data_IF_640118521461
#
_entry.id   IF_640118521461
#
_cell.length_a   1.000
_cell.length_b   1.000
_cell.length_c   1.000
_cell.angle_alpha   90.00
_cell.angle_beta   90.00
_cell.angle_gamma   90.00
#
_symmetry.space_group_name_H-M   'P 1'
#
loop_
_entity.id
_entity.type
_entity.pdbx_description
1 polymer ?
#
# COMPACT_ATOMS: atom_id res chain seq x y z
N UNK A 1 -68.64 9.46 33.40
CA UNK A 1 -69.20 8.04 33.90
C UNK A 1 -67.28 7.66 34.32
N UNK A 2 -66.90 7.44 35.68
CA UNK A 2 -66.09 8.17 36.69
C UNK A 2 -64.50 7.33 36.88
N UNK A 3 -63.53 8.04 37.69
CA UNK A 3 -63.41 9.59 38.17
C UNK A 3 -62.74 10.42 37.95
N UNK A 4 -62.01 11.47 38.09
CA UNK A 4 -61.86 12.40 39.36
C UNK A 4 -60.75 12.32 40.11
N UNK A 5 -60.09 13.22 40.47
CA UNK A 5 -59.11 13.52 41.27
C UNK A 5 -58.28 13.02 42.46
N UNK A 6 -57.31 12.94 42.87
CA UNK A 6 -56.66 13.76 44.54
C UNK A 6 -55.16 12.73 44.52
N UNK A 7 -54.66 14.40 45.54
CA UNK A 7 -53.34 14.19 45.52
C UNK A 7 -53.13 14.36 47.14
N UNK A 8 -51.96 13.42 47.82
CA UNK A 8 -51.68 13.70 49.16
C UNK A 8 -50.93 12.66 50.07
N UNK A 9 -49.98 13.44 50.37
CA UNK A 9 -49.43 13.19 52.03
C UNK A 9 -48.25 11.92 52.43
N UNK A 10 -47.23 12.13 52.67
CA UNK A 10 -46.62 11.50 53.66
C UNK A 10 -47.12 11.25 55.27
N UNK A 11 -46.56 10.85 56.66
CA UNK A 11 -45.30 10.12 56.59
C UNK A 11 -45.18 9.36 58.02
N UNK A 12 -44.14 9.00 58.52
CA UNK A 12 -43.75 8.31 59.46
C UNK A 12 -42.70 7.06 59.57
N UNK A 13 -42.47 6.47 60.70
CA UNK A 13 -41.06 6.82 61.88
C UNK A 13 -40.07 5.84 61.70
N UNK A 14 -39.32 6.46 62.80
CA UNK A 14 -38.13 5.73 63.55
C UNK A 14 -37.51 4.73 63.02
N UNK A 15 -36.56 4.55 63.82
CA UNK A 15 -35.22 4.95 64.91
C UNK A 15 -34.57 4.04 65.42
N UNK A 16 -33.54 3.66 65.14
CA UNK A 16 -32.50 2.77 65.58
C UNK A 16 -30.23 3.22 65.78
N UNK A 17 -30.22 3.86 66.84
CA UNK A 17 -29.12 4.09 67.36
C UNK A 17 -27.90 2.92 67.96
N UNK A 18 -27.15 2.37 66.97
CA UNK A 18 -26.16 1.84 67.91
C UNK A 18 -24.34 1.70 67.77
N UNK A 19 -23.55 2.06 68.69
CA UNK A 19 -22.41 2.68 68.26
C UNK A 19 -21.23 1.89 68.83
N UNK A 20 -20.28 1.49 68.99
CA UNK A 20 -19.25 1.13 69.44
C UNK A 20 -17.66 1.14 68.51
N UNK A 21 -16.59 2.15 69.26
CA UNK A 21 -15.41 1.85 69.44
C UNK A 21 -14.51 1.57 68.35
N UNK A 22 -13.68 2.21 67.01
CA UNK A 22 -12.53 2.39 67.62
C UNK A 22 -11.46 1.08 67.46
N UNK A 23 -10.81 1.06 65.95
CA UNK A 23 -9.51 0.30 65.95
C UNK A 23 -8.64 1.05 65.08
N UNK A 24 -7.49 1.36 65.03
CA UNK A 24 -6.49 1.99 64.17
C UNK A 24 -5.75 0.98 63.31
N UNK A 25 -5.98 1.22 61.59
CA UNK A 25 -4.79 0.69 61.13
C UNK A 25 -3.82 2.23 60.31
N UNK A 26 -2.76 1.57 59.19
CA UNK A 26 -1.74 2.69 59.13
C UNK A 26 -2.27 2.69 57.24
N UNK A 27 -1.60 3.98 57.39
CA UNK A 27 -1.46 4.17 56.14
C UNK A 27 -0.70 3.08 55.27
N UNK A 28 -1.00 2.48 53.82
CA UNK A 28 -0.41 2.73 52.86
C UNK A 28 -0.32 3.25 51.63
N UNK A 29 0.78 4.06 50.98
CA UNK A 29 0.60 5.03 49.49
C UNK A 29 1.25 4.00 49.13
N UNK A 30 0.17 3.31 48.12
CA UNK A 30 0.26 2.77 46.94
C UNK A 30 0.61 3.94 45.83
N UNK A 31 1.71 3.95 45.13
CA UNK A 31 1.87 4.45 43.82
C UNK A 31 1.00 4.42 42.63
N UNK A 32 0.22 4.78 42.62
CA UNK A 32 -0.15 4.93 41.42
C UNK A 32 0.65 5.35 40.51
N UNK A 33 1.36 4.23 39.23
CA UNK A 33 2.25 4.26 38.58
C UNK A 33 1.37 4.58 37.15
N UNK A 34 0.87 5.62 36.77
CA UNK A 34 -0.28 6.26 35.79
C UNK A 34 1.27 5.91 34.59
N UNK A 35 0.94 4.55 33.44
CA UNK A 35 1.10 4.53 32.58
C UNK A 35 0.78 5.35 31.58
N UNK A 36 1.69 6.64 31.22
CA UNK A 36 1.01 7.61 30.08
C UNK A 36 1.45 6.85 28.51
N UNK A 37 0.36 6.65 28.57
CA UNK A 37 -0.04 6.11 27.02
C UNK A 37 0.15 6.78 26.03
N UNK A 38 1.47 7.36 25.48
CA UNK A 38 1.49 7.91 24.23
C UNK A 38 0.72 8.03 23.01
N UNK A 39 -0.84 7.55 23.25
CA UNK A 39 -1.59 7.55 22.23
C UNK A 39 -0.76 9.10 21.05
N UNK A 40 -0.57 8.75 20.00
CA UNK A 40 -0.30 9.63 19.34
C UNK A 40 -1.44 10.17 18.74
N UNK A 41 -1.96 11.45 19.22
CA UNK A 41 -3.28 12.05 18.74
C UNK A 41 -2.60 12.73 17.28
N UNK A 42 -2.95 12.16 15.74
CA UNK A 42 -3.54 12.40 14.60
C UNK A 42 -3.95 13.78 15.08
N UNK A 43 -3.57 14.81 14.77
CA UNK A 43 -4.02 16.30 14.60
C UNK A 43 -5.17 16.60 13.43
N UNK A 44 -6.24 17.05 14.15
CA UNK A 44 -7.72 16.90 12.39
C UNK A 44 -6.74 17.02 10.92
N UNK A 45 -7.00 15.73 10.22
CA UNK A 45 -6.93 15.80 8.59
C UNK A 45 -8.26 16.44 8.59
N UNK A 46 -8.38 16.75 7.69
CA UNK A 46 -9.75 17.12 6.77
C UNK A 46 -10.18 15.64 6.28
N UNK A 47 -11.65 16.04 6.28
CA UNK A 47 -12.48 14.28 6.79
C UNK A 47 -12.31 13.48 5.55
N UNK A 48 -11.49 13.78 3.97
CA UNK A 48 -11.20 13.04 3.34
C UNK A 48 -9.90 12.43 3.13
N UNK A 49 -9.09 12.66 4.13
CA UNK A 49 -7.62 12.26 4.57
C UNK A 49 -7.05 11.28 5.16
N UNK A 50 -8.33 11.12 6.07
CA UNK A 50 -8.86 10.24 7.35
C UNK A 50 -7.52 9.12 7.29
N UNK A 51 -6.60 8.67 8.34
CA UNK A 51 -5.79 7.15 7.96
C UNK A 51 -4.53 7.43 6.93
N UNK A 52 -4.24 8.60 6.35
CA UNK A 52 -3.34 8.56 5.19
C UNK A 52 -2.22 8.89 6.10
N UNK A 53 -1.23 7.91 5.60
CA UNK A 53 0.33 8.01 6.33
C UNK A 53 0.98 8.03 4.69
N UNK A 54 1.88 9.54 4.70
CA UNK A 54 2.59 10.07 4.06
C UNK A 54 4.02 10.08 5.00
N UNK A 55 5.32 8.82 4.10
CA UNK A 55 6.59 9.29 4.90
C UNK A 55 7.09 10.18 3.85
N UNK A 56 8.22 11.30 3.96
CA UNK A 56 9.19 11.41 3.62
C UNK A 56 10.10 10.98 3.94
N UNK A 57 11.11 10.03 3.44
CA UNK A 57 12.06 9.00 3.95
C UNK A 57 13.52 9.82 4.36
N UNK A 58 13.81 10.01 4.96
CA UNK A 58 15.38 10.62 4.78
C UNK A 58 15.40 11.96 5.94
N UNK A 59 13.70 12.83 5.72
CA UNK A 59 13.36 13.94 6.09
C UNK A 59 13.83 14.38 7.70
N UNK A 60 15.09 14.84 7.98
CA UNK A 60 15.74 15.41 9.24
C UNK A 60 14.96 16.05 10.28
N UNK A 61 13.57 17.11 9.68
CA UNK A 61 13.03 17.41 9.78
C UNK A 61 11.66 16.69 10.64
N UNK A 62 11.10 16.75 12.08
CA UNK A 62 10.28 16.55 12.80
C UNK A 62 8.49 16.88 12.56
N UNK A 63 8.78 18.34 12.27
CA UNK A 63 7.28 19.00 11.87
C UNK A 63 7.12 18.19 10.67
N UNK A 64 5.60 18.08 10.29
CA UNK A 64 5.34 17.53 9.34
C UNK A 64 4.41 18.68 8.48
N UNK A 65 4.72 18.81 7.03
CA UNK A 65 4.58 19.64 6.00
C UNK A 65 3.43 19.27 5.03
N UNK A 66 2.92 20.29 4.31
CA UNK A 66 1.95 19.62 3.10
C UNK A 66 2.76 20.25 1.48
N UNK A 67 3.10 19.80 0.88
CA UNK A 67 3.76 19.72 -0.58
C UNK A 67 2.93 20.39 -1.54
N UNK A 68 3.13 21.92 -1.82
CA UNK A 68 2.50 22.89 -2.58
C UNK A 68 1.95 22.16 -3.52
N UNK A 69 2.66 20.82 -4.41
CA UNK A 69 2.28 20.14 -5.53
C UNK A 69 1.04 18.88 -5.26
N UNK A 70 0.91 18.64 -4.31
CA UNK A 70 -0.30 17.40 -3.50
C UNK A 70 -0.98 18.15 -2.95
N UNK A 71 -1.83 19.12 -3.33
CA UNK A 71 -3.03 19.83 -2.27
C UNK A 71 -3.53 18.74 -1.27
N UNK A 72 -3.37 19.12 -0.36
CA UNK A 72 -4.13 18.37 1.25
C UNK A 72 -3.91 17.21 1.85
N UNK A 73 -2.50 16.70 1.25
CA UNK A 73 -1.80 15.41 1.66
C UNK A 73 -0.76 16.13 2.47
N UNK A 74 -0.42 15.86 4.07
CA UNK A 74 0.79 15.88 4.95
C UNK A 74 1.68 14.61 4.80
N UNK A 75 2.89 15.40 4.69
CA UNK A 75 3.81 14.34 4.91
C UNK A 75 4.88 14.75 6.16
N UNK A 76 5.60 13.61 6.33
CA UNK A 76 5.93 13.85 7.92
C UNK A 76 7.27 13.02 7.65
N UNK A 77 8.28 13.13 8.64
CA UNK A 77 9.55 12.14 8.81
C UNK A 77 9.53 10.76 8.94
N UNK A 78 9.98 9.70 8.72
CA UNK A 78 9.69 8.10 8.51
C UNK A 78 10.64 8.47 9.85
N UNK A 79 11.07 8.90 11.03
CA UNK A 79 11.62 8.97 12.32
C UNK A 79 10.72 7.77 12.90
N UNK A 80 11.40 6.75 13.56
CA UNK A 80 9.93 6.05 14.66
C UNK A 80 9.22 4.83 13.77
N UNK A 81 9.30 4.59 12.47
CA UNK A 81 8.61 3.88 11.62
C UNK A 81 9.66 2.51 11.14
N UNK A 82 10.89 3.25 11.25
CA UNK A 82 12.09 2.10 10.99
C UNK A 82 13.32 2.22 11.91
N UNK A 83 13.77 1.00 11.91
CA UNK A 83 15.37 0.97 12.54
C UNK A 83 15.81 1.11 11.74
N UNK A 84 17.44 2.04 11.85
CA UNK A 84 19.02 2.14 11.40
C UNK A 84 18.92 2.89 10.01
N UNK A 85 19.09 2.32 9.10
CA UNK A 85 19.62 2.86 7.75
C UNK A 85 20.22 4.49 8.19
N UNK A 86 20.80 4.96 6.87
CA UNK A 86 21.53 6.51 6.55
C UNK A 86 20.28 7.55 5.65
N UNK A 87 20.43 8.21 5.97
CA UNK A 87 19.76 9.61 5.74
C UNK A 87 20.25 10.49 4.65
N UNK A 88 19.98 10.85 3.38
CA UNK A 88 20.60 11.43 2.31
C UNK A 88 19.56 12.50 2.07
N UNK A 89 20.47 13.52 0.91
CA UNK A 89 19.64 13.99 0.27
C UNK A 89 20.33 14.29 -1.39
N UNK A 90 19.06 14.06 -2.33
CA UNK A 90 19.60 13.77 -3.82
C UNK A 90 20.96 14.95 -3.84
N UNK A 91 21.72 14.51 -5.22
CA UNK A 91 22.40 15.59 -5.71
C UNK A 91 21.72 16.59 -5.96
N UNK A 92 22.45 18.51 -5.87
CA UNK A 92 22.12 19.60 -5.75
C UNK A 92 21.26 19.84 -7.75
N UNK A 93 22.51 19.12 -8.20
CA UNK A 93 21.85 19.13 -9.77
C UNK A 93 19.85 18.73 -9.77
N UNK A 94 19.57 17.64 -8.87
CA UNK A 94 17.88 16.96 -9.24
C UNK A 94 17.29 17.78 -8.38
N UNK A 95 18.05 18.21 -7.21
CA UNK A 95 16.85 19.25 -6.28
C UNK A 95 15.44 20.11 -6.89
N UNK A 96 15.86 20.32 -7.94
CA UNK A 96 15.07 21.33 -8.72
C UNK A 96 13.79 20.60 -9.62
N UNK A 97 14.77 19.49 -10.17
CA UNK A 97 13.72 18.70 -11.40
C UNK A 97 13.14 17.88 -10.26
N UNK A 98 13.02 17.65 -8.75
CA UNK A 98 11.92 16.41 -8.50
C UNK A 98 10.92 16.41 -7.82
N UNK A 99 9.46 15.87 -8.73
CA UNK A 99 8.19 16.40 -8.78
C UNK A 99 7.49 16.40 -7.21
N UNK A 100 8.20 15.75 -6.03
CA UNK A 100 7.36 16.23 -4.84
C UNK A 100 8.89 16.36 -3.82
N UNK A 101 8.44 17.75 -2.90
CA UNK A 101 9.12 17.70 -1.85
C UNK A 101 10.08 16.32 -1.08
N UNK A 102 9.01 15.45 -1.27
CA UNK A 102 9.14 13.68 -0.61
C UNK A 102 10.36 12.94 -1.41
N UNK A 103 10.65 13.62 -2.70
CA UNK A 103 11.42 12.93 -3.80
C UNK A 103 12.58 13.61 -3.52
N UNK A 104 13.34 14.79 -2.69
CA UNK A 104 14.52 15.51 -2.57
C UNK A 104 15.57 14.71 -1.35
N UNK A 105 14.79 13.59 -0.38
CA UNK A 105 15.29 13.23 0.22
C UNK A 105 15.03 11.52 -0.03
N UNK A 106 15.86 10.74 0.99
CA UNK A 106 16.02 9.10 1.05
C UNK A 106 16.62 9.03 2.47
N UNK A 107 16.47 7.73 2.83
CA UNK A 107 16.81 6.79 3.56
C UNK A 107 17.63 5.33 2.92
N UNK A 108 18.37 5.22 2.68
CA UNK A 108 19.37 4.25 2.10
C UNK A 108 19.74 3.34 3.24
N UNK A 109 19.98 2.01 3.08
CA UNK A 109 20.41 0.55 3.56
C UNK A 109 21.75 -0.14 3.18
N UNK A 110 22.61 -0.03 3.14
CA UNK A 110 24.25 -0.15 2.79
C UNK A 110 24.21 -1.54 3.56
N UNK A 111 23.75 -1.97 4.77
CA UNK A 111 23.91 -2.83 5.75
C UNK A 111 22.33 -3.94 5.71
N UNK A 112 22.58 -4.93 6.17
CA UNK A 112 21.64 -5.85 6.47
C UNK A 112 21.20 -6.34 4.35
N UNK A 113 20.25 -7.76 5.03
CA UNK A 113 19.94 -8.64 4.03
C UNK A 113 18.48 -7.65 3.57
N UNK A 114 17.92 -7.57 5.16
CA UNK A 114 16.20 -7.10 5.45
C UNK A 114 16.38 -5.18 6.44
N UNK A 115 15.75 -4.84 5.64
CA UNK A 115 15.43 -3.51 6.15
C UNK A 115 13.96 -2.80 5.96
N UNK A 116 13.11 -2.76 7.72
CA UNK A 116 11.64 -3.14 7.36
C UNK A 116 11.29 -1.83 7.72
N UNK A 117 10.04 -0.97 7.38
CA UNK A 117 9.24 -0.12 7.97
C UNK A 117 8.21 -0.65 8.75
N UNK A 118 7.51 -0.33 9.41
CA UNK A 118 6.66 -0.98 10.26
C UNK A 118 5.20 0.20 10.21
N UNK A 119 4.33 0.59 9.44
CA UNK A 119 3.36 1.48 9.37
C UNK A 119 1.98 1.02 10.48
N UNK A 120 1.76 1.56 10.99
CA UNK A 120 0.63 1.46 11.67
C UNK A 120 -0.64 1.90 10.49
N UNK A 121 -1.53 1.09 11.38
CA UNK A 121 -2.68 0.47 10.34
C UNK A 121 -4.24 0.32 11.52
N UNK A 122 -5.02 0.05 10.41
CA UNK A 122 -6.42 -1.00 11.02
C UNK A 122 -6.68 -1.63 9.96
N UNK A 123 -7.10 -3.11 10.31
CA UNK A 123 -7.47 -4.19 9.09
C UNK A 123 -8.27 -3.54 8.07
N UNK A 124 -8.18 -4.32 7.16
CA UNK A 124 -8.92 -4.43 5.78
C UNK A 124 -8.21 -3.72 4.72
N UNK A 125 -8.42 -3.48 3.34
CA UNK A 125 -7.89 -3.37 2.75
C UNK A 125 -6.83 -1.78 2.46
N UNK A 126 -5.61 -1.97 2.03
CA UNK A 126 -4.54 -1.08 2.34
C UNK A 126 -3.88 -0.46 0.33
N UNK A 127 -4.12 0.10 0.02
CA UNK A 127 -3.08 0.80 -0.86
C UNK A 127 -1.68 1.36 -0.08
N UNK A 128 -0.28 0.75 -0.44
CA UNK A 128 0.77 0.86 -0.23
C UNK A 128 1.73 1.29 -1.59
N UNK A 129 1.77 2.33 -1.43
CA UNK A 129 2.79 2.77 -2.45
C UNK A 129 4.30 3.41 -1.97
N UNK A 130 5.26 2.63 -2.85
CA UNK A 130 6.77 3.03 -2.48
C UNK A 130 7.19 3.89 -3.65
N UNK A 131 8.19 4.86 -3.46
CA UNK A 131 8.63 5.69 -4.37
C UNK A 131 10.51 6.04 -4.24
N UNK A 132 10.90 5.40 -5.38
CA UNK A 132 12.24 5.92 -5.39
C UNK A 132 13.07 6.52 -6.53
N UNK A 133 13.77 7.79 -5.66
CA UNK A 133 14.06 8.86 -6.05
C UNK A 133 15.86 8.55 -6.28
N UNK A 134 16.75 8.26 -7.17
CA UNK A 134 17.91 7.91 -6.51
C UNK A 134 18.67 9.23 -6.69
N UNK A 135 18.71 10.25 -7.25
CA UNK A 135 19.30 11.25 -7.82
C UNK A 135 20.31 11.53 -7.34
N UNK A 136 21.36 10.35 -7.58
CA UNK A 136 22.83 10.31 -6.94
C UNK A 136 23.19 10.71 -5.89
N UNK A 137 22.52 10.67 -4.85
CA UNK A 137 22.80 10.70 -3.15
C UNK A 137 23.59 10.52 -2.87
N UNK A 138 24.58 9.54 -3.30
CA UNK A 138 25.97 8.92 -2.55
C UNK A 138 27.37 9.52 -3.83
N UNK A 139 26.96 9.95 -4.95
CA UNK A 139 27.57 10.50 -5.79
C UNK A 139 28.72 9.41 -6.93
N UNK A 140 27.99 8.42 -6.80
CA UNK A 140 28.31 7.04 -7.62
C UNK A 140 27.87 7.07 -8.74
N UNK A 141 27.00 7.48 -9.11
CA UNK A 141 26.18 7.44 -10.76
C UNK A 141 25.43 5.80 -10.72
N UNK A 142 25.73 4.89 -9.60
CA UNK A 142 25.72 3.44 -9.66
C UNK A 142 24.48 3.31 -10.68
N UNK A 143 23.25 4.16 -11.15
CA UNK A 143 22.30 3.52 -11.82
C UNK A 143 22.56 3.42 -13.48
N UNK A 144 23.28 4.43 -13.60
CA UNK A 144 23.83 4.66 -15.03
C UNK A 144 24.98 4.03 -15.46
N UNK A 145 25.91 3.59 -14.92
CA UNK A 145 27.16 2.89 -14.73
C UNK A 145 27.24 1.33 -15.58
N UNK A 146 26.17 1.12 -16.19
CA UNK A 146 25.53 -0.60 -17.19
C UNK A 146 25.55 -1.30 -15.93
N UNK A 147 25.64 -1.11 -14.44
CA UNK A 147 25.73 -2.36 -13.51
C UNK A 147 24.51 -2.77 -13.13
N UNK A 148 24.18 -4.28 -12.52
CA UNK A 148 22.96 -4.16 -12.09
C UNK A 148 22.55 -3.44 -10.94
N UNK A 149 21.55 -2.71 -10.68
CA UNK A 149 21.05 -2.24 -9.49
C UNK A 149 19.54 -2.69 -9.00
N UNK A 150 19.55 -3.67 -8.28
CA UNK A 150 18.70 -4.29 -8.21
C UNK A 150 18.75 -4.58 -6.81
N UNK A 151 17.47 -4.75 -6.19
CA UNK A 151 16.79 -4.69 -4.88
C UNK A 151 15.27 -5.40 -4.49
N UNK A 152 14.79 -5.92 -3.38
CA UNK A 152 13.66 -6.91 -3.72
C UNK A 152 12.56 -5.70 -2.66
N UNK A 153 11.12 -5.70 -2.56
CA UNK A 153 10.27 -5.23 -2.01
C UNK A 153 9.39 -6.61 -1.43
N UNK A 154 9.47 -6.12 -0.29
CA UNK A 154 8.22 -7.76 0.37
C UNK A 154 7.00 -6.87 1.08
N UNK A 155 5.87 -7.23 1.15
CA UNK A 155 4.58 -6.85 1.74
C UNK A 155 4.87 -8.20 3.22
N UNK A 156 5.02 -7.76 4.03
CA UNK A 156 5.22 -8.74 5.45
C UNK A 156 6.34 -9.26 5.48
N UNK A 157 6.03 -10.86 5.47
CA UNK A 157 6.95 -11.83 4.73
C UNK A 157 7.27 -12.07 3.37
N UNK A 158 6.11 -11.24 2.27
CA UNK A 158 5.72 -12.03 0.84
C UNK A 158 6.57 -10.95 0.26
N UNK A 159 6.95 -11.86 -0.59
CA UNK A 159 7.63 -11.01 -1.96
C UNK A 159 6.72 -10.08 -2.58
N UNK A 160 7.01 -8.89 -2.74
CA UNK A 160 6.06 -7.95 -3.69
C UNK A 160 6.34 -7.66 -4.86
N UNK A 161 7.50 -7.27 -5.27
CA UNK A 161 8.51 -7.13 -6.35
C UNK A 161 9.46 -7.08 -6.41
N UNK A 162 10.66 -6.91 -7.54
CA UNK A 162 11.65 -6.06 -7.81
C UNK A 162 11.76 -4.78 -8.10
N UNK A 163 12.71 -3.85 -7.30
CA UNK A 163 13.23 -2.32 -7.50
C UNK A 163 14.32 -2.80 -8.63
N UNK A 164 14.40 -2.00 -9.80
CA UNK A 164 15.26 -2.02 -10.80
C UNK A 164 15.41 -0.62 -11.19
N UNK A 165 16.78 -0.41 -11.19
CA UNK A 165 17.51 1.39 -11.36
C UNK A 165 18.86 0.89 -12.13
N UNK A 166 18.40 -0.36 -13.05
CA UNK A 166 19.62 -0.30 -14.03
C UNK A 166 19.57 0.56 -15.54
N UNK A 167 20.26 1.74 -15.55
CA UNK A 167 20.50 1.98 -16.83
C UNK A 167 19.39 3.58 -16.63
N UNK A 168 18.78 3.61 -15.49
CA UNK A 168 17.89 4.31 -14.82
C UNK A 168 18.58 5.82 -14.72
N UNK A 169 17.83 7.14 -15.37
CA UNK A 169 17.95 8.10 -14.94
C UNK A 169 18.13 8.64 -13.66
N UNK A 170 19.16 9.21 -13.19
CA UNK A 170 19.12 9.94 -11.57
C UNK A 170 17.94 10.92 -11.12
N UNK A 171 17.45 11.44 -12.15
CA UNK A 171 16.48 12.47 -11.56
C UNK A 171 15.33 11.82 -11.66
N UNK A 172 14.84 10.54 -12.46
CA UNK A 172 13.43 9.97 -12.87
C UNK A 172 13.13 9.18 -11.55
N UNK A 173 12.00 9.47 -11.29
CA UNK A 173 11.14 8.65 -9.95
C UNK A 173 10.40 7.41 -10.42
N UNK A 174 10.85 5.96 -9.78
CA UNK A 174 10.32 4.81 -10.11
C UNK A 174 9.26 4.96 -8.69
N UNK A 175 7.90 4.30 -9.05
CA UNK A 175 7.24 3.98 -7.64
C UNK A 175 6.53 2.66 -8.45
N UNK A 176 6.17 1.88 -6.64
CA UNK A 176 5.30 0.87 -6.71
C UNK A 176 4.44 0.96 -6.14
N UNK A 177 3.12 0.44 -5.96
CA UNK A 177 1.67 0.29 -5.49
C UNK A 177 1.46 -1.55 -5.48
N UNK A 178 0.79 -1.47 -4.36
CA UNK A 178 0.76 -2.72 -4.09
C UNK A 178 -0.89 -2.73 -3.53
N UNK A 179 -1.93 -3.26 -3.46
CA UNK A 179 -3.49 -3.51 -2.84
C UNK A 179 -3.34 -4.68 -2.17
N UNK A 180 -3.37 -4.64 -0.86
CA UNK A 180 -3.18 -5.66 0.48
C UNK A 180 -3.92 -5.79 0.81
N UNK A 181 -4.36 -6.28 1.81
CA UNK A 181 -5.29 -7.01 3.27
C UNK A 181 -4.21 -6.47 4.79
N UNK A 182 -4.22 -5.61 5.20
CA UNK A 182 -3.74 -5.04 6.30
C UNK A 182 -4.81 -5.95 7.30
N UNK A 183 -3.75 -6.90 8.31
CA UNK A 183 -4.51 -7.97 9.09
C UNK A 183 -4.66 -7.40 10.45
N UNK A 184 -4.15 -6.31 10.80
CA UNK A 184 -3.86 -6.14 12.15
C UNK A 184 -3.57 -4.47 12.42
N UNK A 185 -3.08 -4.12 13.03
CA UNK A 185 -2.81 -2.58 13.75
C UNK A 185 -1.46 -2.18 12.83
N UNK A 186 -1.34 -2.80 12.03
CA UNK A 186 0.09 -2.67 11.41
C UNK A 186 0.16 -2.94 10.36
N UNK A 187 1.11 -2.58 9.26
CA UNK A 187 1.64 -3.27 7.60
C UNK A 187 3.29 -2.94 7.77
N UNK A 188 3.89 -4.26 7.64
CA UNK A 188 5.46 -3.91 7.09
C UNK A 188 5.63 -3.84 5.70
N UNK A 189 6.95 -2.87 5.09
CA UNK A 189 7.23 -2.69 4.04
C UNK A 189 8.85 -3.01 4.50
N UNK A 190 9.30 -4.24 3.68
CA UNK A 190 10.54 -4.76 3.72
C UNK A 190 11.73 -3.91 2.38
N UNK A 191 12.48 -4.16 2.56
CA UNK A 191 13.37 -3.62 1.43
C UNK A 191 14.72 -4.95 1.53
N UNK A 192 14.96 -5.89 0.51
CA UNK A 192 15.51 -6.24 0.93
C UNK A 192 16.73 -6.31 -0.55
N UNK A 193 18.09 -6.54 0.52
CA UNK A 193 19.49 -6.34 -0.31
C UNK A 193 19.54 -7.43 -1.37
N UNK A 194 19.84 -7.44 -2.32
CA UNK A 194 20.48 -8.39 -3.49
C UNK A 194 21.62 -8.41 -3.86
N UNK A 195 22.40 -7.43 -3.17
CA UNK A 195 23.44 -7.53 -3.04
C UNK A 195 23.93 -6.69 -4.66
N UNK A 196 23.33 -5.74 -4.77
CA UNK A 196 23.57 -5.57 -6.86
C UNK A 196 23.63 -4.05 -6.46
N UNK A 197 22.83 -3.37 -5.54
CA UNK A 197 22.97 -2.42 -5.09
C UNK A 197 22.23 -1.62 -3.91
N UNK A 198 22.72 -0.65 -3.05
CA UNK A 198 22.00 -0.49 -2.12
C UNK A 198 20.55 -0.48 -1.99
N UNK A 199 19.29 -1.05 -1.43
CA UNK A 199 18.74 -0.63 -1.13
C UNK A 199 18.22 0.47 -0.48
N UNK A 200 17.08 1.53 -1.16
CA UNK A 200 16.38 2.82 0.20
C UNK A 200 15.28 2.85 -0.95
N UNK A 201 14.86 4.27 -0.34
CA UNK A 201 13.41 4.29 -0.81
C UNK A 201 13.15 5.97 -0.14
N UNK A 202 12.79 6.99 -1.11
CA UNK A 202 12.16 7.97 -1.24
C UNK A 202 10.95 8.82 -0.25
N UNK A 203 9.99 7.85 -0.61
CA UNK A 203 8.47 7.88 -0.09
C UNK A 203 7.87 6.66 0.33
N UNK A 204 7.06 6.84 1.39
CA UNK A 204 6.48 5.68 1.75
C UNK A 204 4.91 6.26 2.12
N UNK A 205 3.93 5.76 1.36
CA UNK A 205 2.84 6.05 1.62
C UNK A 205 1.90 4.86 1.68
N UNK A 206 0.64 4.98 2.54
CA UNK A 206 -0.51 4.17 2.85
C UNK A 206 -1.65 4.67 3.21
N UNK A 207 -2.81 4.13 2.05
CA UNK A 207 -3.74 4.54 2.10
C UNK A 207 -4.94 4.17 2.01
N UNK A 208 -6.02 4.24 3.36
CA UNK A 208 -7.02 3.46 3.55
C UNK A 208 -8.33 2.92 1.85
N UNK A 209 -8.39 1.68 2.06
CA UNK A 209 -9.74 1.21 0.89
C UNK A 209 -10.93 0.93 1.47
N UNK A 210 -11.64 0.85 0.78
CA UNK A 210 -12.99 0.67 1.15
C UNK A 210 -12.68 -0.93 1.05
N UNK A 211 -13.69 -1.77 1.78
CA UNK A 211 -13.36 -3.42 1.99
C UNK A 211 -14.08 -3.89 0.68
N UNK A 212 -14.83 -3.23 -0.20
CA UNK A 212 -15.85 -3.61 -1.40
C UNK A 212 -14.88 -3.57 -2.54
N UNK A 213 -14.02 -2.59 -2.72
CA UNK A 213 -13.10 -2.31 -3.38
C UNK A 213 -12.32 -3.52 -3.71
N UNK A 214 -11.82 -3.95 -4.94
CA UNK A 214 -11.07 -5.20 -5.17
C UNK A 214 -11.59 -6.36 -4.52
N UNK A 215 -12.91 -6.84 -5.07
CA UNK A 215 -12.77 -7.33 -3.95
C UNK A 215 -12.19 -9.21 -4.58
N UNK A 216 -11.60 -9.41 -5.02
CA UNK A 216 -10.32 -10.48 -5.30
C UNK A 216 -8.94 -10.23 -4.50
N UNK A 217 -8.83 -8.49 -4.11
CA UNK A 217 -7.79 -9.01 -3.22
C UNK A 217 -8.02 -9.64 -1.35
N UNK A 218 -7.81 -10.29 -1.07
CA UNK A 218 -7.58 -11.18 0.32
C UNK A 218 -6.39 -11.30 1.18
N UNK A 219 -6.34 -12.16 2.47
CA UNK A 219 -5.24 -12.28 3.06
C UNK A 219 -4.43 -13.43 2.24
N UNK A 220 -4.55 -14.29 1.47
CA UNK A 220 -3.49 -15.03 0.27
C UNK A 220 -3.37 -14.26 -1.10
N UNK A 221 -3.86 -13.42 -1.43
CA UNK A 221 -3.81 -12.47 -2.78
C UNK A 221 -4.06 -10.98 -2.66
N UNK A 222 -2.43 -10.66 -2.59
CA UNK A 222 -2.54 -9.19 -2.98
C UNK A 222 -1.96 -8.59 -4.61
N UNK A 223 -2.64 -7.66 -4.89
CA UNK A 223 -1.84 -7.13 -6.44
C UNK A 223 -0.81 -6.01 -6.51
N UNK A 224 0.00 -6.30 -7.27
CA UNK A 224 1.07 -5.09 -7.68
C UNK A 224 0.75 -4.87 -8.71
N UNK A 225 0.63 -3.31 -8.88
CA UNK A 225 0.97 -2.18 -9.59
C UNK A 225 1.49 -2.63 -10.74
N UNK A 226 0.86 -2.90 -11.95
CA UNK A 226 1.27 -3.02 -13.33
C UNK A 226 0.96 -1.73 -14.20
N UNK A 227 0.20 -0.73 -14.31
CA UNK A 227 -0.06 0.06 -14.82
C UNK A 227 -1.66 0.55 -14.30
N UNK A 228 -1.81 1.95 -14.38
CA UNK A 228 -3.42 2.73 -14.20
C UNK A 228 -3.28 3.39 -14.71
N UNK A 229 -4.11 3.77 -16.06
CA UNK A 229 -3.81 4.29 -16.80
C UNK A 229 -5.54 5.20 -17.35
N UNK A 230 -5.89 6.60 -16.91
CA UNK A 230 -6.81 7.31 -17.56
C UNK A 230 -6.68 8.03 -19.32
N UNK A 231 -7.70 7.64 -19.71
CA UNK A 231 -8.35 8.77 -21.49
C UNK A 231 -8.83 9.47 -21.76
N UNK A 232 -7.98 10.08 -22.72
CA UNK A 232 -8.60 11.52 -23.26
C UNK A 232 -8.11 12.56 -23.31
N UNK A 233 -8.33 13.68 -23.16
CA UNK A 233 -6.85 15.33 -23.29
C UNK A 233 -6.91 15.41 -21.58
N UNK A 234 -5.73 15.42 -21.27
CA UNK A 234 -4.76 16.10 -19.81
C UNK A 234 -3.69 16.51 -20.06
N UNK A 235 -3.19 17.40 -19.59
CA UNK A 235 -1.84 17.99 -19.17
C UNK A 235 -1.25 17.25 -18.45
N UNK A 236 -1.72 16.94 -17.21
CA UNK A 236 -0.72 16.10 -16.09
C UNK A 236 -0.70 14.34 -15.97
N UNK A 237 0.79 14.56 -16.02
CA UNK A 237 1.35 13.15 -15.86
C UNK A 237 0.81 12.25 -14.99
N UNK A 238 0.75 12.51 -14.05
CA UNK A 238 0.05 12.01 -12.98
C UNK A 238 -1.28 12.49 -12.40
N UNK A 239 -2.47 12.13 -12.58
CA UNK A 239 -3.82 12.05 -11.38
C UNK A 239 -3.96 11.43 -10.35
N UNK A 240 -3.85 12.29 -9.45
CA UNK A 240 -4.14 11.33 -7.99
C UNK A 240 -5.21 12.25 -7.13
N UNK A 241 -5.03 12.19 -5.49
CA UNK A 241 -5.82 13.18 -4.59
C UNK A 241 -5.81 14.69 -5.07
N UNK A 242 -6.54 15.63 -5.35
CA UNK A 242 -8.34 15.57 -4.45
C UNK A 242 -8.78 14.79 -5.98
N UNK A 243 -8.68 14.15 -6.97
CA UNK A 243 -9.43 13.97 -7.57
C UNK A 243 -9.62 12.61 -7.61
N UNK A 244 -8.85 11.69 -7.17
CA UNK A 244 -8.94 10.48 -6.28
C UNK A 244 -9.11 10.38 -5.12
N UNK A 245 -10.72 10.48 -4.68
CA UNK A 245 -10.30 10.43 -2.77
C UNK A 245 -9.37 8.62 -2.41
N UNK A 246 -8.96 7.91 -2.81
CA UNK A 246 -7.96 7.19 -2.02
C UNK A 246 -6.77 7.49 -2.86
N UNK A 247 -6.33 8.77 -3.60
CA UNK A 247 -5.17 8.92 -3.89
C UNK A 247 -4.01 8.10 -4.95
N UNK A 248 -4.75 7.12 -5.83
CA UNK A 248 -4.20 6.30 -6.85
C UNK A 248 -3.75 7.08 -7.66
N UNK A 249 -2.97 6.65 -8.45
CA UNK A 249 -2.00 7.35 -9.09
C UNK A 249 -2.83 6.46 -10.50
N UNK A 250 -3.02 7.74 -11.23
CA UNK A 250 -3.92 7.51 -13.47
C UNK A 250 -2.55 8.35 -13.55
N UNK A 251 -1.79 7.52 -14.74
CA UNK A 251 -1.12 7.89 -15.65
C UNK A 251 -1.91 8.26 -16.63
N UNK A 252 -1.42 9.47 -17.32
CA UNK A 252 -2.11 9.70 -18.68
C UNK A 252 -1.74 8.94 -19.79
N UNK A 253 -2.70 8.54 -20.69
CA UNK A 253 -2.45 7.97 -22.40
C UNK A 253 -1.59 8.72 -23.24
N UNK A 254 -0.60 8.48 -23.27
CA UNK A 254 0.33 9.19 -23.87
C UNK A 254 0.03 9.56 -25.80
N UNK A 255 -0.67 8.73 -25.72
CA UNK A 255 -1.11 8.78 -27.24
C UNK A 255 -2.83 9.57 -27.69
N UNK A 256 -2.31 10.99 -28.16
CA UNK A 256 -3.96 11.98 -28.41
C UNK A 256 -3.35 11.97 -29.73
N UNK A 257 -2.93 11.70 -30.52
CA UNK A 257 -2.79 12.31 -31.88
C UNK A 257 -3.08 11.24 -32.56
N UNK A 258 -3.40 11.92 -34.05
CA UNK A 258 -4.41 11.07 -34.91
C UNK A 258 -3.45 9.48 -35.07
N UNK A 259 -4.06 8.51 -35.41
CA UNK A 259 -5.99 8.16 -35.27
C UNK A 259 -6.73 8.27 -33.97
N UNK A 260 -5.98 8.32 -32.63
CA UNK A 260 -6.85 8.59 -32.11
C UNK A 260 -7.43 10.24 -31.43
N UNK A 261 -8.62 10.27 -31.28
CA UNK A 261 -9.38 11.35 -30.83
C UNK A 261 -9.74 11.18 -29.55
N UNK A 262 -9.49 12.29 -28.20
CA UNK A 262 -9.77 12.90 -26.89
C UNK A 262 -11.56 13.02 -26.92
N UNK A 263 -12.43 12.67 -26.18
CA UNK A 263 -13.55 12.93 -26.04
C UNK A 263 -13.81 13.52 -24.58
N UNK A 264 -14.58 14.04 -24.33
CA UNK A 264 -15.17 14.83 -23.21
C UNK A 264 -16.76 15.10 -22.78
N UNK A 265 -17.11 15.33 -21.99
CA UNK A 265 -18.18 16.14 -21.66
C UNK A 265 -18.33 16.32 -19.94
N UNK A 266 -19.36 16.99 -19.95
CA UNK A 266 -19.81 18.08 -19.08
C UNK A 266 -21.18 17.61 -18.25
N UNK A 267 -21.46 16.60 -18.88
CA UNK A 267 -22.77 16.09 -18.30
C UNK A 267 -22.39 14.59 -16.96
N UNK A 268 -23.24 14.71 -16.06
CA UNK A 268 -22.67 13.73 -14.79
C UNK A 268 -23.02 11.93 -15.65
N UNK A 269 -21.50 11.91 -15.09
CA UNK A 269 -21.38 10.54 -15.27
C UNK A 269 -21.89 9.61 -13.90
N UNK A 270 -23.06 8.75 -14.22
CA UNK A 270 -23.53 8.07 -12.92
C UNK A 270 -23.35 6.89 -12.73
N UNK A 271 -22.78 6.84 -11.67
CA UNK A 271 -22.40 4.97 -10.64
C UNK A 271 -23.69 4.52 -10.19
N UNK A 272 -23.82 3.15 -10.02
CA UNK A 272 -25.09 2.75 -10.17
C UNK A 272 -25.09 2.50 -8.43
N UNK A 273 -26.22 2.83 -7.78
CA UNK A 273 -26.18 2.41 -5.91
C UNK A 273 -25.40 0.78 -6.08
N UNK A 274 -24.81 0.52 -5.05
CA UNK A 274 -23.73 -0.59 -4.78
C UNK A 274 -22.41 -0.52 -5.50
N UNK A 275 -22.43 0.02 -6.71
CA UNK A 275 -20.80 -0.16 -7.67
C UNK A 275 -19.94 0.24 -6.69
N UNK A 276 -19.33 -0.27 -5.70
CA UNK A 276 -18.34 0.32 -4.22
C UNK A 276 -16.51 -0.05 -5.05
N UNK A 277 -16.94 -1.14 -6.34
CA UNK A 277 -16.36 -2.01 -6.78
C UNK A 277 -14.59 -1.65 -7.20
N UNK A 278 -14.72 -0.34 -7.69
CA UNK A 278 -13.17 0.23 -8.27
C UNK A 278 -13.53 1.72 -8.14
N UNK A 279 -14.60 2.60 -8.09
CA UNK A 279 -14.62 4.17 -7.28
C UNK A 279 -13.81 5.06 -8.54
N UNK A 280 -13.45 4.42 -9.39
CA UNK A 280 -13.08 5.31 -10.48
C UNK A 280 -13.55 6.75 -10.34
N UNK A 281 -12.69 7.70 -10.19
CA UNK A 281 -13.27 8.96 -10.02
C UNK A 281 -14.30 9.46 -11.59
N UNK A 282 -15.76 10.26 -11.05
CA UNK A 282 -16.40 10.38 -11.97
C UNK A 282 -15.37 11.77 -13.09
N UNK A 283 -14.51 12.85 -12.38
CA UNK A 283 -13.65 13.41 -13.22
C UNK A 283 -12.72 12.79 -14.60
N UNK A 284 -12.53 11.38 -14.26
CA UNK A 284 -11.86 10.39 -15.15
C UNK A 284 -13.07 10.06 -16.12
N UNK A 285 -13.83 9.09 -15.88
CA UNK A 285 -14.62 8.88 -16.39
C UNK A 285 -15.47 9.64 -17.35
N UNK A 286 -16.02 11.30 -17.28
CA UNK A 286 -16.06 11.86 -18.00
C UNK A 286 -15.46 12.46 -19.38
N UNK A 287 -13.89 11.72 -19.17
CA UNK A 287 -12.79 11.37 -20.56
C UNK A 287 -12.63 10.52 -20.99
N UNK A 288 -12.67 10.47 -22.10
CA UNK A 288 -12.13 9.27 -22.71
C UNK A 288 -11.13 9.19 -24.53
N UNK A 289 -10.69 8.01 -24.49
CA UNK A 289 -10.25 8.22 -25.79
C UNK A 289 -10.68 6.94 -26.82
N UNK A 290 -10.86 7.48 -28.08
CA UNK A 290 -11.43 6.52 -29.21
C UNK A 290 -10.93 6.72 -30.39
N UNK A 291 -10.81 6.27 -31.39
CA UNK A 291 -10.02 6.45 -32.73
C UNK A 291 -11.60 7.11 -33.84
N UNK A 292 -10.71 7.64 -34.91
CA UNK A 292 -11.40 8.39 -35.90
C UNK A 292 -12.17 6.91 -36.39
N UNK A 293 -13.25 7.24 -37.32
CA UNK A 293 -14.07 6.26 -37.59
C UNK A 293 -13.97 5.46 -38.62
N UNK A 294 -13.16 5.87 -39.17
CA UNK A 294 -12.32 4.52 -40.21
C UNK A 294 -11.28 3.29 -39.67
N UNK A 295 -11.07 3.63 -38.42
CA UNK A 295 -10.31 2.76 -37.59
C UNK A 295 -11.18 1.67 -36.65
N UNK A 296 -11.02 0.39 -36.77
CA UNK A 296 -12.17 -0.52 -36.64
C UNK A 296 -11.17 -0.93 -34.86
N UNK A 297 -10.46 -1.30 -34.42
CA UNK A 297 -10.10 -1.62 -33.33
C UNK A 297 -8.77 -0.20 -32.33
N UNK A 298 -8.67 -0.28 -31.49
CA UNK A 298 -7.62 0.34 -30.55
C UNK A 298 -7.40 -1.00 -30.22
N UNK A 299 -5.49 -0.61 -29.82
CA UNK A 299 -4.96 -1.22 -29.07
C UNK A 299 -4.39 -0.17 -27.81
N UNK A 300 -4.32 -1.10 -26.40
CA UNK A 300 -3.28 -0.80 -25.26
C UNK A 300 -2.32 -1.39 -25.00
N UNK A 301 -1.07 -1.88 -25.19
CA UNK A 301 0.18 -2.07 -25.05
C UNK A 301 0.52 -1.57 -23.49
N UNK A 302 1.02 -1.93 -22.35
CA UNK A 302 1.49 -1.38 -21.36
C UNK A 302 2.26 -1.99 -21.07
N UNK A 303 3.47 -1.96 -21.93
CA UNK A 303 4.96 -2.04 -22.26
C UNK A 303 5.58 -2.76 -20.87
N UNK A 304 5.96 -4.35 -21.10
CA UNK A 304 6.71 -5.27 -20.12
C UNK A 304 7.95 -4.46 -20.00
N UNK A 305 8.48 -3.74 -18.96
CA UNK A 305 9.74 -3.38 -18.77
C UNK A 305 11.24 -4.65 -19.24
N UNK A 306 12.17 -4.21 -19.14
CA UNK A 306 12.98 -5.00 -20.03
C UNK A 306 13.71 -6.15 -19.41
N UNK A 307 13.59 -5.94 -17.87
CA UNK A 307 13.70 -6.82 -16.88
C UNK A 307 13.02 -7.63 -15.96
N UNK A 308 11.36 -7.52 -16.60
CA UNK A 308 10.28 -8.57 -16.26
C UNK A 308 10.67 -9.33 -16.98
N UNK A 309 10.45 -11.24 -16.34
CA UNK A 309 10.28 -11.78 -16.99
C UNK A 309 8.81 -12.25 -17.79
N UNK A 310 8.59 -11.55 -18.90
CA UNK A 310 7.29 -11.89 -19.93
C UNK A 310 6.70 -13.23 -20.00
N UNK A 311 7.57 -14.47 -19.77
CA UNK A 311 7.29 -15.59 -20.27
C UNK A 311 6.36 -16.38 -18.67
N UNK A 312 6.86 -15.99 -17.67
CA UNK A 312 5.75 -16.07 -16.37
C UNK A 312 4.74 -14.70 -15.86
N UNK A 313 4.89 -13.41 -16.76
CA UNK A 313 3.66 -11.92 -16.54
C UNK A 313 2.20 -13.02 -16.20
N UNK A 314 1.36 -12.81 -15.23
CA UNK A 314 0.11 -12.83 -15.10
C UNK A 314 -0.24 -11.36 -14.97
N UNK A 315 -1.37 -10.93 -15.98
CA UNK A 315 -1.71 -9.66 -15.20
C UNK A 315 -3.46 -10.06 -15.50
N UNK A 316 -3.83 -9.28 -14.42
CA UNK A 316 -5.34 -8.69 -14.18
C UNK A 316 -5.97 -7.24 -14.53
N UNK A 317 -6.41 -7.36 -15.71
CA UNK A 317 -6.87 -6.30 -16.43
C UNK A 317 -8.16 -6.03 -16.32
N UNK A 318 -8.69 -4.53 -15.69
CA UNK A 318 -9.85 -4.41 -15.36
C UNK A 318 -10.13 -3.05 -16.83
N UNK A 319 -11.03 -3.04 -17.11
CA UNK A 319 -11.43 -2.19 -18.07
C UNK A 319 -12.42 -0.87 -17.81
N UNK A 320 -12.58 0.32 -18.11
CA UNK A 320 -13.26 0.84 -16.99
C UNK A 320 -13.78 2.25 -18.34
N UNK A 321 -15.20 2.08 -18.69
CA UNK A 321 -15.85 2.78 -19.43
C UNK A 321 -17.24 3.59 -19.18
N UNK A 322 -17.40 4.48 -19.68
CA UNK A 322 -18.66 5.05 -19.86
C UNK A 322 -18.86 5.63 -21.52
N UNK A 323 -20.16 5.63 -21.82
CA UNK A 323 -20.31 6.29 -23.06
C UNK A 323 -20.82 7.35 -23.15
N UNK A 324 -19.72 8.08 -23.18
CA UNK A 324 -19.40 10.57 -23.23
C UNK A 324 -20.38 10.35 -24.14
N UNK A 325 -19.82 10.08 -25.84
CA UNK A 325 -20.20 10.26 -27.19
C UNK A 325 -21.73 11.09 -26.99
N UNK A 326 -22.13 12.51 -27.70
CA UNK A 326 -23.01 12.68 -27.72
C UNK A 326 -23.99 12.27 -28.79
N UNK A 327 -22.98 11.83 -29.66
CA UNK A 327 -23.74 10.67 -30.94
C UNK A 327 -24.92 9.78 -30.42
N UNK A 328 -26.08 9.72 -30.90
CA UNK A 328 -26.74 8.10 -30.59
C UNK A 328 -26.56 7.62 -31.61
N UNK A 329 -25.23 7.12 -31.72
CA UNK A 329 -24.92 5.92 -32.80
C UNK A 329 -24.29 5.30 -31.93
N UNK A 330 -24.68 3.64 -32.56
CA UNK A 330 -24.61 2.56 -31.83
C UNK A 330 -22.83 2.39 -31.43
N UNK A 331 -22.10 1.96 -30.12
CA UNK A 331 -20.90 1.22 -30.11
C UNK A 331 -20.98 0.01 -29.71
N UNK A 332 -20.54 -0.47 -30.57
CA UNK A 332 -20.25 -2.65 -29.72
C UNK A 332 -18.67 -2.51 -30.64
N UNK A 333 -18.33 -3.66 -29.15
CA UNK A 333 -16.63 -3.83 -29.55
C UNK A 333 -16.59 -5.30 -28.66
N UNK A 334 -15.90 -5.91 -29.05
CA UNK A 334 -15.05 -7.30 -28.90
C UNK A 334 -13.74 -6.31 -27.73
N UNK A 335 -13.68 -7.60 -26.52
CA UNK A 335 -12.33 -7.26 -25.84
C UNK A 335 -11.08 -8.24 -25.78
N UNK A 336 -10.18 -8.35 -26.19
CA UNK A 336 -9.00 -9.44 -25.88
C UNK A 336 -7.94 -9.29 -25.02
N UNK A 337 -7.52 -10.28 -24.78
CA UNK A 337 -5.80 -10.25 -24.08
C UNK A 337 -5.13 -11.07 -25.49
N UNK A 338 -4.31 -10.58 -26.05
CA UNK A 338 -3.73 -10.87 -27.00
C UNK A 338 -4.73 -11.41 -28.20
N UNK A 339 -4.75 -13.19 -28.40
CA UNK A 339 -6.15 -13.60 -29.21
C UNK A 339 -6.99 -13.76 -28.53
N UNK A 340 -7.16 -13.60 -27.19
CA UNK A 340 -7.85 -14.45 -26.22
C UNK A 340 -9.25 -13.42 -25.99
N UNK A 341 -10.49 -13.88 -26.42
CA UNK A 341 -12.02 -13.39 -26.18
C UNK A 341 -11.80 -13.25 -24.85
N UNK A 342 -12.16 -11.84 -24.49
CA UNK A 342 -12.56 -12.03 -22.96
C UNK A 342 -13.83 -11.37 -22.75
N UNK A 343 -14.33 -10.50 -23.66
CA UNK A 343 -15.67 -9.94 -23.56
C UNK A 343 -16.35 -9.74 -24.97
N UNK A 344 -17.39 -10.38 -25.31
CA UNK A 344 -17.73 -10.84 -26.56
C UNK A 344 -18.80 -9.13 -26.80
N UNK A 345 -18.96 -8.03 -27.88
CA UNK A 345 -19.98 -7.60 -28.48
C UNK A 345 -20.38 -6.78 -27.17
N UNK A 346 -19.59 -6.27 -26.44
CA UNK A 346 -19.58 -5.19 -25.11
C UNK A 346 -20.24 -4.20 -25.87
N UNK A 347 -21.21 -3.24 -24.91
CA UNK A 347 -21.69 -2.04 -25.38
C UNK A 347 -21.80 -1.17 -24.15
N UNK A 348 -20.75 0.02 -24.04
CA UNK A 348 -20.58 0.77 -22.58
C UNK A 348 -22.15 1.36 -22.29
N UNK A 349 -22.36 1.94 -21.50
CA UNK A 349 -23.54 2.38 -20.79
C UNK A 349 -23.55 4.01 -21.04
N UNK A 350 -24.52 4.80 -21.45
CA UNK A 350 -24.50 6.17 -22.15
C UNK A 350 -24.97 6.54 -20.31
N UNK A 351 -23.49 7.36 -20.54
CA UNK A 351 -22.97 8.37 -19.29
C UNK A 351 -23.31 7.57 -17.88
N UNK A 352 -23.00 6.51 -18.16
CA UNK A 352 -23.23 5.50 -16.02
C UNK A 352 -21.41 4.39 -16.75
N UNK A 353 -21.41 4.03 -15.70
CA UNK A 353 -19.85 3.89 -14.94
C UNK A 353 -20.38 2.30 -15.51
N UNK A 354 -19.68 1.49 -16.22
CA UNK A 354 -19.44 0.33 -16.32
C UNK A 354 -17.47 -0.03 -16.39
N UNK A 355 -17.92 -1.35 -15.69
CA UNK A 355 -16.33 -2.24 -15.27
C UNK A 355 -15.85 -3.19 -15.69
N UNK A 356 -15.19 -3.89 -16.90
CA UNK A 356 -15.36 -5.23 -17.18
C UNK A 356 -13.72 -5.90 -16.72
N UNK A 357 -13.96 -7.29 -15.87
CA UNK A 357 -12.88 -7.67 -14.97
C UNK A 357 -13.10 -9.17 -15.60
N UNK A 358 -12.99 -10.31 -15.01
CA UNK A 358 -12.73 -11.54 -15.00
C UNK A 358 -12.82 -11.77 -13.64
N UNK A 359 -13.33 -11.34 -12.99
CA UNK A 359 -13.40 -11.66 -11.52
C UNK A 359 -12.07 -11.89 -10.53
N UNK A 360 -11.14 -11.39 -10.90
CA UNK A 360 -9.97 -11.87 -10.37
C UNK A 360 -8.93 -12.82 -10.92
N UNK A 361 -9.47 -13.40 -12.00
CA UNK A 361 -8.66 -13.86 -12.75
C UNK A 361 -7.75 -13.67 -13.80
N UNK A 362 -6.13 -13.64 -13.42
CA UNK A 362 -5.14 -13.70 -13.58
C UNK A 362 -4.72 -14.28 -15.28
N UNK A 363 -4.76 -13.10 -16.09
CA UNK A 363 -4.68 -13.71 -17.66
C UNK A 363 -3.09 -14.06 -17.68
N UNK A 364 -2.30 -15.25 -18.40
CA UNK A 364 -1.12 -15.29 -19.24
C UNK A 364 -1.05 -14.48 -20.55
N UNK A 365 -0.66 -12.94 -20.33
CA UNK A 365 0.00 -12.26 -21.20
C UNK A 365 1.16 -12.08 -21.37
N UNK A 366 2.11 -12.63 -22.07
CA UNK A 366 3.75 -12.20 -22.12
C UNK A 366 4.12 -10.55 -22.94
N UNK A 367 3.28 -9.96 -23.78
CA UNK A 367 3.01 -9.46 -24.30
C UNK A 367 2.82 -8.00 -23.77
N UNK A 368 1.53 -8.52 -23.06
CA UNK A 368 0.79 -6.85 -22.45
C UNK A 368 -0.09 -6.13 -23.09
N UNK A 369 -0.52 -7.13 -24.31
CA UNK A 369 -1.22 -6.27 -25.29
C UNK A 369 -2.99 -6.39 -25.15
N UNK A 370 -3.62 -5.57 -25.01
CA UNK A 370 -5.12 -5.37 -25.09
C UNK A 370 -5.94 -5.16 -26.10
N UNK A 371 -6.31 -5.58 -26.94
CA UNK A 371 -7.65 -5.42 -28.02
C UNK A 371 -8.39 -5.07 -27.82
N UNK A 372 -9.30 -4.26 -28.13
CA UNK A 372 -10.50 -3.39 -28.23
C UNK A 372 -11.03 -3.29 -29.72
N UNK A 373 -12.11 -4.27 -30.61
CA UNK A 373 -12.74 -4.52 -31.78
C UNK A 373 -13.78 -4.22 -32.14
N UNK A 374 -13.80 -3.62 -32.78
CA UNK A 374 -15.45 -2.51 -33.21
C UNK A 374 -16.17 -4.01 -33.91
N UNK A 375 -17.58 -4.68 -33.73
CA UNK A 375 -18.06 -5.24 -34.50
C UNK A 375 -19.05 -4.84 -35.67
N UNK A 376 -19.27 -5.99 -36.44
CA UNK A 376 -19.71 -5.50 -37.75
C UNK A 376 -21.08 -4.36 -37.62
N UNK A 377 -21.87 -5.09 -36.59
CA UNK A 377 -22.75 -4.03 -36.31
C UNK A 377 -22.70 -2.26 -35.53
N UNK A 378 -21.61 -2.45 -34.64
CA UNK A 378 -21.37 -1.20 -34.68
C UNK A 378 -20.70 0.29 -35.64
N UNK A 379 -21.09 1.34 -35.29
CA UNK A 379 -21.38 2.28 -36.31
C UNK A 379 -19.73 3.14 -35.94
N UNK A 380 -19.53 3.21 -34.29
CA UNK A 380 -18.45 4.00 -34.00
C UNK A 380 -17.42 3.03 -33.83
N UNK A 381 -16.09 3.27 -33.42
CA UNK A 381 -15.21 2.06 -32.98
C UNK A 381 -14.87 2.36 -31.77
N UNK A 382 -14.15 1.28 -31.27
CA UNK A 382 -14.16 1.57 -28.98
C UNK A 382 -13.72 2.67 -29.22
N UNK A 383 -14.41 2.85 -27.31
CA UNK A 383 -14.30 4.26 -26.53
C UNK A 383 -13.41 3.12 -25.52
N UNK A 384 -12.48 3.94 -24.53
CA UNK A 384 -11.56 3.88 -22.92
C UNK A 384 -12.27 5.02 -22.64
N UNK A 385 -12.37 5.18 -21.55
CA UNK A 385 -12.18 6.07 -19.99
C UNK A 385 -10.77 5.70 -19.04
N UNK A 386 -10.99 4.71 -18.84
CA UNK A 386 -9.99 4.11 -17.60
C UNK A 386 -9.52 2.78 -18.02
N UNK A 387 -7.98 2.28 -17.20
CA UNK A 387 -8.17 0.77 -17.77
C UNK A 387 -6.87 0.93 -16.45
N UNK A 388 -6.53 -0.31 -15.69
CA UNK A 388 -6.03 -0.47 -14.72
C UNK A 388 -5.62 -2.34 -15.23
N UNK A 389 -4.56 -2.35 -14.67
CA UNK A 389 -3.50 -3.87 -14.79
C UNK A 389 -2.84 -4.16 -13.47
N UNK A 390 -3.30 -5.07 -13.37
CA UNK A 390 -2.40 -5.44 -11.68
C UNK A 390 -1.48 -6.95 -12.51
N UNK A 391 -0.34 -7.09 -11.35
CA UNK A 391 -0.07 -8.81 -11.17
C UNK A 391 0.08 -9.00 -10.27
N UNK A 392 0.23 -10.35 -10.14
CA UNK A 392 0.03 -10.96 -9.03
C UNK A 392 1.08 -11.15 -7.70
N UNK A 393 0.54 -11.13 -6.52
CA UNK A 393 1.36 -11.09 -5.66
C UNK A 393 0.66 -12.02 -4.63
N UNK A 394 1.85 -13.29 -4.02
CA UNK A 394 0.75 -14.38 -3.65
C UNK A 394 1.37 -14.10 -1.93
N UNK A 395 0.79 -14.18 -1.21
CA UNK A 395 0.68 -14.32 0.11
C UNK A 395 1.04 -15.47 0.78
N UNK A 396 2.11 -16.21 0.66
CA UNK A 396 2.36 -17.82 0.70
C UNK A 396 2.71 -18.31 1.82
N UNK A 397 3.85 -16.83 2.53
CA UNK A 397 4.29 -16.72 3.75
C UNK A 397 3.63 -16.22 4.59
N UNK A 398 4.20 -17.37 5.94
CA UNK A 398 3.09 -16.97 7.19
C UNK A 398 4.17 -16.10 8.04
N UNK A 399 3.59 -14.93 8.96
CA UNK A 399 4.50 -14.32 10.01
C UNK A 399 4.73 -15.20 10.94
N UNK A 400 5.70 -15.11 11.52
CA UNK A 400 6.24 -15.80 12.93
C UNK A 400 5.03 -15.28 13.92
N UNK A 401 4.67 -16.68 14.58
CA UNK A 401 3.90 -16.55 15.91
C UNK A 401 3.66 -15.06 16.41
N UNK A 402 2.65 -14.79 16.83
CA UNK A 402 2.74 -13.26 17.57
C UNK A 402 3.35 -13.32 18.70
N UNK A 403 3.02 -14.24 19.84
CA UNK A 403 3.86 -14.06 21.50
C UNK A 403 5.26 -14.31 20.92
N UNK A 404 5.66 -15.73 20.15
CA UNK A 404 7.40 -15.38 20.16
C UNK A 404 7.86 -13.72 19.74
N UNK A 405 7.12 -13.07 18.74
CA UNK A 405 8.08 -12.25 18.30
C UNK A 405 7.33 -10.81 19.23
N UNK A 406 6.81 -10.73 20.16
CA UNK A 406 6.40 -10.33 21.36
C UNK A 406 7.51 -10.13 22.51
N UNK A 407 7.63 -11.77 22.39
CA UNK A 407 9.17 -11.98 23.31
C UNK A 407 10.18 -11.79 22.74
N UNK A 408 10.59 -12.11 21.38
CA UNK A 408 12.25 -11.22 21.22
C UNK A 408 11.72 -9.59 21.20
N UNK A 409 10.70 -9.04 20.59
CA UNK A 409 10.98 -7.48 21.36
C UNK A 409 11.38 -7.40 22.48
N UNK A 410 11.07 -7.95 23.74
CA UNK A 410 11.42 -7.07 24.95
C UNK A 410 12.78 -7.88 24.86
N UNK A 411 13.50 -9.12 24.28
CA UNK A 411 14.87 -9.36 25.05
C UNK A 411 15.45 -8.04 23.77
N UNK A 412 15.60 -7.63 22.45
CA UNK A 412 16.10 -7.29 21.82
C UNK A 412 15.91 -5.29 22.28
N UNK A 413 14.87 -5.46 23.26
CA UNK A 413 14.94 -4.18 24.25
C UNK A 413 15.87 -4.20 25.46
N UNK A 414 15.61 -4.88 25.82
CA UNK A 414 16.07 -5.65 27.52
C UNK A 414 17.67 -5.42 27.26
N UNK A 415 18.20 -6.27 26.31
CA UNK A 415 19.77 -6.17 25.96
C UNK A 415 20.12 -5.37 25.02
N UNK A 416 19.73 -4.65 24.50
CA UNK A 416 19.66 -3.36 23.83
C UNK A 416 20.67 -3.63 21.99
N UNK A 417 20.22 -4.55 21.79
CA UNK A 417 20.57 -5.38 20.56
C UNK A 417 20.54 -4.71 19.32
N UNK A 418 20.50 -3.26 19.64
CA UNK A 418 19.92 -2.47 18.12
C UNK A 418 21.90 -2.74 17.03
N UNK A 419 22.73 -3.38 17.32
CA UNK A 419 23.79 -3.63 16.37
C UNK A 419 23.84 -5.26 15.99
N UNK A 420 22.50 -6.09 16.17
CA UNK A 420 22.29 -7.33 15.17
C UNK A 420 21.33 -6.51 14.49
N UNK A 421 20.97 -6.94 12.79
CA UNK A 421 20.60 -6.82 12.01
C UNK A 421 19.03 -7.21 11.94
N UNK A 422 18.49 -7.13 13.27
CA UNK A 422 17.03 -7.96 13.51
C UNK A 422 16.13 -6.91 13.01
N UNK A 423 15.57 -7.03 11.92
CA UNK A 423 14.86 -6.04 10.90
C UNK A 423 13.60 -6.64 9.96
N UNK A 424 12.24 -6.53 10.84
CA UNK A 424 11.12 -7.19 10.41
C UNK A 424 10.53 -8.17 11.12
N UNK A 425 10.07 -9.42 10.40
CA UNK A 425 9.92 -10.67 11.36
C UNK A 425 10.88 -11.60 11.36
N UNK A 426 10.80 -11.98 12.76
CA UNK A 426 11.67 -12.83 12.99
C UNK A 426 12.07 -14.23 12.20
N UNK A 427 11.31 -14.73 11.85
CA UNK A 427 11.44 -16.05 10.89
C UNK A 427 11.02 -15.52 9.44
N UNK A 428 10.59 -15.45 8.92
CA UNK A 428 9.71 -14.72 8.21
C UNK A 428 9.97 -13.90 6.71
N UNK A 429 10.14 -14.15 5.24
CA UNK A 429 10.37 -15.51 4.69
C UNK A 429 11.85 -16.21 5.41
N UNK A 430 11.66 -17.51 5.12
CA UNK A 430 12.83 -18.51 6.04
C UNK A 430 13.88 -17.83 5.63
N UNK A 431 14.69 -16.83 4.13
CA UNK A 431 15.43 -17.16 3.84
C UNK A 431 16.20 -15.87 4.46
N UNK A 432 15.70 -14.87 4.89
CA UNK A 432 15.81 -13.65 5.71
C UNK A 432 15.03 -13.62 7.31
N UNK A 433 15.43 -15.00 7.63
CA UNK A 433 14.85 -14.71 9.16
C UNK A 433 16.51 -14.07 9.75
N UNK A 434 16.19 -13.78 11.12
CA UNK A 434 17.02 -13.15 11.95
C UNK A 434 18.60 -13.92 12.55
N UNK A 435 19.62 -13.55 12.25
CA UNK A 435 21.01 -13.56 12.48
C UNK A 435 20.80 -14.53 14.05
N UNK A 436 21.50 -15.94 14.52
CA UNK A 436 21.10 -16.75 15.62
C UNK A 436 19.87 -17.27 15.63
N UNK A 437 18.80 -17.09 15.03
CA UNK A 437 17.74 -17.79 15.28
C UNK A 437 17.88 -19.02 14.60
N UNK A 438 16.84 -20.07 14.85
CA UNK A 438 16.51 -21.04 14.92
C UNK A 438 14.63 -21.02 14.73
N UNK A 439 13.95 -21.33 13.44
CA UNK A 439 12.91 -21.25 13.53
C UNK A 439 12.13 -23.07 13.06
N UNK A 440 10.91 -23.84 13.65
CA UNK A 440 10.36 -24.58 13.25
C UNK A 440 9.70 -24.33 11.93
N UNK A 441 9.57 -24.88 11.06
CA UNK A 441 8.62 -24.94 9.63
C UNK A 441 7.71 -26.13 9.81
N UNK A 442 8.18 -27.49 10.42
CA UNK A 442 7.86 -28.55 9.55
C UNK A 442 5.90 -28.79 9.91
N UNK A 443 5.11 -27.43 10.54
CA UNK A 443 3.60 -27.68 10.70
C UNK A 443 3.13 -26.81 9.09
N UNK A 444 2.97 -27.25 8.57
CA UNK A 444 2.44 -26.81 7.02
C UNK A 444 0.80 -25.88 7.74
N UNK A 445 0.91 -24.35 7.16
CA UNK A 445 -0.25 -23.78 7.49
C UNK A 445 -0.09 -23.45 9.10
N UNK A 446 0.76 -23.46 9.61
CA UNK A 446 1.11 -22.53 10.91
C UNK A 446 2.28 -21.67 11.09
N UNK A 447 2.11 -20.79 12.01
CA UNK A 447 3.25 -19.74 12.07
C UNK A 447 4.46 -20.31 12.13
N UNK A 448 5.60 -19.62 11.88
CA UNK A 448 6.87 -20.45 12.47
C UNK A 448 7.49 -20.07 13.61
N UNK A 449 7.71 -20.74 14.80
CA UNK A 449 7.51 -20.81 16.08
C UNK A 449 9.23 -20.84 16.19
N UNK A 450 10.14 -20.29 17.29
CA UNK A 450 11.44 -19.89 17.20
C UNK A 450 11.45 -21.02 18.38
N UNK A 451 12.80 -22.00 18.16
CA UNK A 451 13.37 -23.06 18.58
C UNK A 451 14.32 -22.79 19.25
N UNK A 452 15.41 -22.20 19.07
CA UNK A 452 16.54 -21.74 18.85
C UNK A 452 17.09 -20.75 18.75
N UNK A 453 17.52 -19.74 19.91
CA UNK A 453 18.35 -18.47 19.82
C UNK A 453 19.94 -18.05 20.47
N UNK A 454 20.84 -18.05 19.64
CA UNK A 454 22.20 -18.00 19.16
C UNK A 454 22.29 -16.56 19.64
N UNK A 455 23.12 -16.35 21.30
CA UNK A 455 23.51 -14.87 21.19
C UNK A 455 24.55 -14.58 21.47
N UNK A 456 25.61 -15.93 21.49
CA UNK A 456 26.59 -16.17 23.03
C UNK A 456 27.77 -14.85 22.15
N UNK A 457 27.83 -14.54 21.18
CA UNK A 457 28.71 -13.03 20.31
C UNK A 457 27.84 -11.91 20.49
N UNK A 458 26.80 -11.49 21.25
CA UNK A 458 26.75 -10.86 21.26
C UNK A 458 26.41 -9.43 22.60
N UNK A 459 28.06 -10.58 23.52
CA UNK A 459 28.33 -9.47 24.14
C UNK A 459 27.64 -9.14 25.75
N UNK A 460 26.08 -10.15 25.80
CA UNK A 460 25.14 -9.81 26.86
C UNK A 460 25.66 -9.60 28.13
N UNK A 461 25.26 -8.77 28.53
CA UNK A 461 25.63 -8.34 30.20
C UNK A 461 24.22 -8.63 31.00
N UNK A 462 23.97 -8.98 32.30
CA UNK A 462 23.31 -8.91 33.15
C UNK A 462 22.67 -10.82 33.20
N UNK A 463 21.29 -11.15 33.88
CA UNK A 463 21.16 -11.89 34.06
C UNK A 463 19.69 -12.60 32.15
N UNK A 464 19.66 -13.83 32.75
CA UNK A 464 18.69 -13.95 32.19
C UNK A 464 17.16 -13.39 31.94
N UNK A 465 16.67 -12.81 30.78
CA UNK A 465 15.49 -11.87 30.89
C UNK A 465 13.99 -13.22 30.95
N UNK A 466 13.17 -12.87 31.49
CA UNK A 466 12.03 -13.82 31.65
C UNK A 466 11.14 -13.99 30.17
N UNK A 467 11.38 -13.21 29.07
CA UNK A 467 10.68 -13.36 28.28
C UNK A 467 11.57 -14.83 27.52
N UNK A 468 12.51 -15.17 27.32
CA UNK A 468 12.76 -16.63 27.02
C UNK A 468 12.02 -17.59 27.42
N UNK A 469 12.25 -17.30 28.75
CA UNK A 469 11.15 -18.32 29.69
C UNK A 469 9.69 -18.53 29.40
N UNK A 470 9.33 -17.57 28.04
CA UNK A 470 7.99 -17.56 28.36
C UNK A 470 7.61 -17.92 26.66
N UNK A 471 8.43 -18.49 26.19
CA UNK A 471 8.67 -19.13 24.25
C UNK A 471 8.81 -20.38 24.80
N UNK A 472 7.49 -20.89 24.51
CA UNK A 472 7.03 -22.24 24.67
C UNK A 472 7.65 -23.33 23.80
N UNK A 473 8.16 -22.99 22.59
CA UNK A 473 8.97 -24.04 21.96
C UNK A 473 10.28 -23.55 21.75
N UNK A 474 10.84 -22.39 22.64
CA UNK A 474 12.82 -22.78 22.46
C UNK A 474 12.93 -23.86 23.44
N UNK A 475 13.55 -24.42 22.61
CA UNK A 475 14.33 -25.46 23.32
C UNK A 475 15.88 -25.68 23.46
N UNK A 476 16.85 -24.20 23.34
CA UNK A 476 17.83 -23.92 22.97
C UNK A 476 18.50 -22.91 23.00
N UNK A 477 19.21 -22.05 23.69
CA UNK A 477 19.77 -20.28 23.78
C UNK A 477 21.26 -20.57 24.39
#
# INVERSE_FOLDING_TARGET
MPLACKALQKPKSAMAIISSASTKLTWILAPLLVLATTTIRVHGQPSSTTGFISLDCGYRNNTPYTDSSIRGIQHQSDVGFVEGGLTHQIAAVYMAGAPYESQKTLRSFPNGSRNCYTLPSTPGKKLVRAMFTYGDYDGLNRTMDGSPFLFGLHIGANFWEAVNLTNWDPSSTIWKEVLTVAPGDSVSVCLINFGTGTPFVSALELRPLQDSMYPFVNTSVSISYFRRIRFGQTTDFITRYPLDPYDRFWEAWSYTTYPWISLNTSTQVRRLPGDNTFQVPEGILKQASTLDTNYSFLEINVTVGPNLDAKNLQLLPIFHFAEINISNQNRRFNIYSDNDLLFPDFSPSRFQADSMHENGRFLHNPAAIFLLNKTHSSRLPPLINAFEVYSLVRMDNLTTDADDVNYMKEVKKHYNLARINWNGDPCSPRDYSWEGLTCDYSKRNQNPRIVAVDLSNSGLKGGLVISFMNMASLENL
#
